data_IF_458346983283
#
_entry.id   IF_458346983283
#
_cell.length_a   1.000
_cell.length_b   1.000
_cell.length_c   1.000
_cell.angle_alpha   90.00
_cell.angle_beta   90.00
_cell.angle_gamma   90.00
#
_symmetry.space_group_name_H-M   'P 1'
#
loop_
_entity.id
_entity.type
_entity.pdbx_description
1 polymer ?
#
# COMPACT_ATOMS: atom_id res chain seq x y z
N UNK A 1 24.17 -11.81 -27.49
CA UNK A 1 24.00 -13.00 -27.49
C UNK A 1 23.10 -13.52 -26.68
N UNK A 2 21.65 -14.19 -27.70
CA UNK A 2 20.77 -14.22 -27.09
C UNK A 2 20.67 -15.91 -26.86
N UNK A 3 20.11 -16.02 -25.19
CA UNK A 3 19.87 -17.82 -25.27
C UNK A 3 18.92 -17.83 -25.73
N UNK A 4 18.59 -18.59 -26.32
CA UNK A 4 17.77 -19.88 -26.60
C UNK A 4 16.80 -20.55 -25.26
N UNK A 5 16.62 -20.32 -24.81
CA UNK A 5 15.68 -20.68 -23.71
C UNK A 5 14.80 -22.05 -24.28
N UNK A 6 15.02 -23.28 -23.80
CA UNK A 6 14.24 -24.19 -24.54
C UNK A 6 12.51 -23.82 -23.81
N UNK A 7 11.48 -24.61 -24.66
CA UNK A 7 10.94 -24.28 -24.29
C UNK A 7 9.76 -25.23 -23.47
N UNK A 8 9.75 -24.42 -22.38
CA UNK A 8 8.57 -24.78 -21.51
C UNK A 8 7.67 -25.92 -21.82
N UNK A 9 7.11 -26.38 -20.72
CA UNK A 9 5.52 -27.22 -20.99
C UNK A 9 4.76 -26.24 -21.09
N UNK A 10 3.62 -26.53 -22.15
CA UNK A 10 2.27 -25.88 -22.54
C UNK A 10 1.61 -25.15 -21.05
N UNK A 11 1.78 -23.89 -21.58
CA UNK A 11 1.01 -23.20 -20.15
C UNK A 11 -0.40 -23.56 -20.71
N UNK A 12 -1.45 -23.45 -19.79
CA UNK A 12 -3.07 -23.15 -19.97
C UNK A 12 -3.07 -21.78 -20.94
N UNK A 13 -2.66 -20.83 -20.89
CA UNK A 13 -2.77 -20.08 -21.57
C UNK A 13 -1.38 -19.35 -22.58
N UNK A 14 -1.33 -18.72 -23.68
CA UNK A 14 -0.30 -18.51 -24.28
C UNK A 14 0.50 -17.13 -23.27
N UNK A 15 2.00 -17.34 -23.18
CA UNK A 15 2.90 -16.41 -23.06
C UNK A 15 2.46 -15.12 -23.30
N UNK A 16 2.42 -14.01 -22.89
CA UNK A 16 2.34 -12.80 -22.68
C UNK A 16 3.50 -11.96 -23.25
N UNK A 17 3.37 -11.73 -25.00
CA UNK A 17 4.60 -11.22 -25.52
C UNK A 17 4.57 -9.87 -24.86
N UNK A 18 5.85 -9.56 -24.09
CA UNK A 18 6.53 -8.40 -23.59
C UNK A 18 6.78 -7.07 -24.52
N UNK A 19 7.12 -7.74 -26.10
CA UNK A 19 7.79 -6.97 -27.28
C UNK A 19 6.71 -5.83 -27.46
N UNK A 20 5.30 -6.26 -27.42
CA UNK A 20 4.10 -5.15 -27.54
C UNK A 20 3.23 -4.21 -26.46
N UNK A 21 4.41 -4.27 -25.62
CA UNK A 21 3.97 -3.01 -24.40
C UNK A 21 4.25 -1.74 -25.39
N UNK A 22 3.57 -1.08 -25.28
CA UNK A 22 3.73 0.58 -25.33
C UNK A 22 3.97 1.06 -23.60
N UNK A 23 5.32 1.68 -23.54
CA UNK A 23 5.53 1.87 -22.48
C UNK A 23 5.61 3.57 -22.34
N UNK A 24 4.77 4.18 -22.29
CA UNK A 24 4.77 6.03 -22.21
C UNK A 24 5.72 6.15 -20.63
N UNK A 25 6.69 7.43 -21.01
CA UNK A 25 7.26 7.76 -19.39
C UNK A 25 6.36 7.91 -18.45
N UNK A 26 6.72 7.74 -16.87
CA UNK A 26 6.00 7.90 -15.86
C UNK A 26 5.36 9.27 -16.08
N UNK A 27 6.04 10.21 -16.48
CA UNK A 27 5.86 12.06 -16.09
C UNK A 27 3.93 12.43 -16.99
N UNK A 28 3.85 11.29 -18.24
CA UNK A 28 3.12 11.59 -18.84
C UNK A 28 1.66 10.69 -18.04
N UNK A 29 1.90 9.98 -17.02
CA UNK A 29 1.05 9.02 -15.88
C UNK A 29 -0.45 10.33 -15.63
N UNK A 30 -1.47 10.19 -16.04
CA UNK A 30 -2.81 10.34 -15.45
C UNK A 30 -3.20 9.91 -14.55
N UNK A 31 -2.95 10.66 -13.78
CA UNK A 31 -3.46 10.56 -11.89
C UNK A 31 -4.90 10.21 -11.65
N UNK A 32 -5.40 9.50 -11.13
CA UNK A 32 -7.31 9.43 -10.59
C UNK A 32 -7.68 10.46 -9.33
N UNK A 33 -6.17 10.39 -8.64
CA UNK A 33 -6.28 11.10 -7.36
C UNK A 33 -5.74 12.72 -7.55
N UNK A 34 -5.70 13.47 -6.54
CA UNK A 34 -4.87 14.23 -5.75
C UNK A 34 -5.17 14.56 -4.36
N UNK A 35 -4.45 15.70 -4.00
CA UNK A 35 -4.47 15.64 -2.71
C UNK A 35 -5.64 15.87 -1.88
N UNK A 36 -6.59 16.23 -2.33
CA UNK A 36 -8.07 16.60 -1.97
C UNK A 36 -8.50 15.39 -0.90
N UNK A 37 -8.27 14.52 -1.25
CA UNK A 37 -8.74 13.16 -1.33
C UNK A 37 -8.32 12.53 0.06
N UNK A 38 -6.73 13.25 0.66
CA UNK A 38 -6.48 12.68 2.43
C UNK A 38 -6.93 13.46 3.15
N UNK A 39 -7.14 12.20 4.00
CA UNK A 39 -7.99 12.71 5.58
C UNK A 39 -6.58 13.16 6.03
N UNK A 40 -6.98 14.59 6.77
CA UNK A 40 -6.11 14.76 8.10
C UNK A 40 -6.35 14.31 9.27
N UNK A 41 -5.54 13.83 9.75
CA UNK A 41 -4.61 13.10 11.72
C UNK A 41 -5.98 14.09 12.54
N UNK A 42 -5.80 15.13 12.33
CA UNK A 42 -6.59 16.15 12.91
C UNK A 42 -8.40 16.14 12.72
N UNK A 43 -8.54 15.94 11.40
CA UNK A 43 -9.92 15.75 11.15
C UNK A 43 -11.17 14.83 12.09
N UNK A 44 -12.13 15.39 12.06
CA UNK A 44 -13.31 14.74 12.55
C UNK A 44 -13.25 13.00 12.95
N UNK A 45 -12.97 12.73 14.00
CA UNK A 45 -12.87 10.99 14.14
C UNK A 45 -14.95 10.48 13.72
N UNK A 46 -15.22 9.76 12.56
CA UNK A 46 -16.42 9.53 12.18
C UNK A 46 -16.43 8.05 13.44
N UNK A 47 -18.21 8.43 14.11
CA UNK A 47 -18.51 7.42 15.05
C UNK A 47 -18.50 6.01 14.05
N UNK A 48 -17.81 5.18 14.78
CA UNK A 48 -17.78 3.85 14.42
C UNK A 48 -17.76 2.92 15.23
N UNK A 49 -18.12 1.49 14.97
CA UNK A 49 -18.54 0.35 15.62
C UNK A 49 -17.53 -0.67 14.88
N UNK A 50 -16.53 -1.16 15.71
CA UNK A 50 -15.70 -2.23 15.22
C UNK A 50 -14.57 -3.32 16.75
N UNK A 51 -15.45 -4.19 16.38
CA UNK A 51 -15.61 -5.19 17.77
C UNK A 51 -14.33 -5.26 17.82
N UNK A 52 -13.14 -5.63 16.78
CA UNK A 52 -12.28 -6.16 16.52
C UNK A 52 -10.80 -5.20 17.21
N UNK A 53 -11.23 -3.86 17.40
CA UNK A 53 -10.88 -2.81 17.77
C UNK A 53 -10.10 -2.51 18.87
N UNK A 54 -10.67 -3.19 20.06
CA UNK A 54 -10.39 -3.05 21.55
C UNK A 54 -9.24 -3.70 21.32
N UNK A 55 -9.30 -5.67 20.86
CA UNK A 55 -8.08 -6.13 20.89
C UNK A 55 -7.08 -6.37 20.12
N UNK A 56 -6.91 -5.72 18.95
CA UNK A 56 -5.65 -5.05 18.55
C UNK A 56 -5.30 -3.70 18.93
N UNK A 57 -5.94 -2.78 19.49
CA UNK A 57 -5.54 -1.88 20.25
C UNK A 57 -4.88 -2.38 21.25
N UNK A 58 -5.27 -3.35 22.51
CA UNK A 58 -4.67 -4.39 23.34
C UNK A 58 -3.03 -5.05 22.73
N UNK A 59 -3.48 -5.57 21.84
CA UNK A 59 -2.30 -6.43 21.18
C UNK A 59 -1.35 -5.20 20.82
N UNK A 60 -1.41 -4.15 19.99
CA UNK A 60 -0.94 -3.19 19.61
C UNK A 60 0.67 -2.35 21.25
N UNK A 61 -0.66 -2.27 22.21
CA UNK A 61 -0.01 -1.82 23.51
C UNK A 61 1.08 -2.65 24.01
N UNK A 62 0.40 -4.20 24.16
CA UNK A 62 1.64 -5.21 24.81
C UNK A 62 2.69 -5.13 23.74
N UNK A 63 2.92 -5.13 22.46
CA UNK A 63 3.66 -5.17 21.72
C UNK A 63 4.64 -3.68 21.96
N UNK A 64 4.27 -2.81 22.48
CA UNK A 64 5.29 -1.69 22.44
C UNK A 64 5.55 -1.54 23.45
N UNK A 65 4.74 -2.42 24.79
CA UNK A 65 5.37 -2.70 26.15
C UNK A 65 6.96 -3.67 25.88
N UNK A 66 6.53 -4.68 25.19
CA UNK A 66 7.44 -5.58 24.99
C UNK A 66 8.60 -5.23 24.41
N UNK A 67 8.64 -3.79 23.46
CA UNK A 67 9.20 -3.78 22.33
C UNK A 67 9.58 -4.68 20.74
N UNK A 68 8.70 -4.58 20.71
CA UNK A 68 8.20 -5.38 19.41
C UNK A 68 7.75 -4.65 18.68
N UNK A 69 8.37 -5.25 17.20
CA UNK A 69 7.82 -4.62 16.02
C UNK A 69 5.92 -5.11 15.98
N UNK A 70 5.53 -3.65 15.38
CA UNK A 70 3.87 -3.76 14.56
C UNK A 70 4.07 -3.81 13.14
N UNK A 71 3.38 -4.24 12.41
CA UNK A 71 3.48 -4.33 10.87
C UNK A 71 2.37 -4.29 10.24
N UNK A 72 2.01 -2.97 9.74
CA UNK A 72 1.20 -2.46 9.02
C UNK A 72 0.82 -3.70 7.66
N UNK A 73 0.22 -4.77 7.45
CA UNK A 73 0.22 -4.89 6.36
C UNK A 73 -1.52 -5.02 5.72
N UNK A 74 -1.60 -4.42 4.65
CA UNK A 74 -1.96 -3.35 3.62
C UNK A 74 -2.62 -3.17 1.86
N UNK A 75 -3.55 -4.08 1.68
CA UNK A 75 -3.78 -3.29 0.32
C UNK A 75 -3.44 -2.02 -0.29
N UNK A 76 -3.61 -1.69 -1.31
CA UNK A 76 -3.01 -0.29 -1.97
C UNK A 76 -4.15 0.82 -1.97
N UNK A 77 -5.57 0.11 -1.72
CA UNK A 77 -6.77 0.98 -1.28
C UNK A 77 -6.75 1.59 -0.70
N UNK A 78 -6.37 1.20 0.56
CA UNK A 78 -6.20 2.21 1.87
C UNK A 78 -5.34 3.37 1.79
N UNK A 79 -4.46 3.22 0.92
CA UNK A 79 -3.94 4.69 0.46
C UNK A 79 -4.48 5.62 -0.13
N UNK A 80 -5.25 5.07 -1.91
CA UNK A 80 -6.29 5.30 -2.23
C UNK A 80 -7.67 5.85 -1.77
N UNK A 81 -7.94 5.32 -0.51
CA UNK A 81 -9.05 5.94 0.41
C UNK A 81 -8.57 7.32 1.48
N UNK A 82 -7.02 7.45 1.17
CA UNK A 82 -6.75 8.93 1.75
C UNK A 82 -6.41 8.68 3.33
N UNK A 83 -5.91 7.60 3.67
CA UNK A 83 -5.65 7.52 4.78
C UNK A 83 -3.56 7.51 5.07
N UNK A 84 -2.79 7.88 4.26
CA UNK A 84 -1.62 7.96 4.16
C UNK A 84 -0.86 9.12 5.06
N UNK A 85 -1.63 9.76 5.34
CA UNK A 85 -1.40 11.13 6.09
C UNK A 85 -1.62 10.26 7.92
N UNK A 86 -2.96 9.54 7.93
CA UNK A 86 -2.97 9.05 9.25
C UNK A 86 -2.05 7.85 9.53
N UNK A 87 -1.37 6.98 8.78
CA UNK A 87 -0.57 5.86 8.72
C UNK A 87 0.51 6.40 9.27
N UNK A 88 1.30 7.53 8.31
CA UNK A 88 2.08 8.51 9.05
C UNK A 88 2.15 8.84 10.34
N UNK A 89 1.00 9.14 10.68
CA UNK A 89 1.24 10.01 11.86
C UNK A 89 1.30 8.45 12.92
N UNK A 90 0.68 7.69 13.15
CA UNK A 90 0.57 6.21 13.25
C UNK A 90 2.20 5.98 13.48
N UNK A 91 3.02 5.84 12.38
CA UNK A 91 4.72 5.91 12.14
C UNK A 91 5.37 6.52 13.21
N UNK A 92 4.70 8.04 13.08
CA UNK A 92 5.86 8.74 13.73
C UNK A 92 5.60 8.90 15.24
N UNK A 93 4.18 8.23 15.46
CA UNK A 93 4.23 8.26 17.36
C UNK A 93 4.57 6.43 17.25
N UNK A 94 4.88 6.03 16.81
CA UNK A 94 5.40 4.28 17.10
C UNK A 94 4.36 3.35 17.06
N UNK A 95 3.14 3.66 16.65
CA UNK A 95 2.05 3.10 17.07
C UNK A 95 2.49 1.89 15.92
N UNK A 96 2.97 2.27 14.80
CA UNK A 96 3.31 1.21 13.35
C UNK A 96 4.65 1.72 13.66
N UNK A 97 5.45 0.24 13.32
CA UNK A 97 6.42 0.24 13.02
C UNK A 97 7.24 -0.10 11.76
N UNK A 98 6.32 -0.94 10.97
CA UNK A 98 6.46 -0.60 9.42
C UNK A 98 5.25 -1.67 8.54
N UNK A 99 5.79 -1.22 7.25
CA UNK A 99 4.53 -1.52 6.14
C UNK A 99 4.34 -2.22 5.38
N UNK A 100 3.59 -3.33 5.31
CA UNK A 100 4.21 -3.97 3.80
C UNK A 100 2.72 -3.84 3.32
N UNK A 101 3.38 -4.09 1.77
CA UNK A 101 1.60 -3.66 0.80
C UNK A 101 2.21 -4.58 -0.28
N UNK A 102 0.91 -4.59 -1.09
CA UNK A 102 0.93 -5.26 -2.42
C UNK A 102 1.60 -4.47 -3.50
N UNK A 103 2.02 -4.88 -4.79
CA UNK A 103 2.33 -3.95 -5.82
C UNK A 103 1.66 -3.01 -5.94
N UNK A 104 0.74 -2.71 -6.23
CA UNK A 104 -0.09 -1.52 -6.71
C UNK A 104 -0.33 -0.55 -5.25
N UNK A 105 0.68 -0.82 -3.60
CA UNK A 105 0.69 0.44 -3.25
C UNK A 105 1.06 1.12 -3.53
N UNK A 106 2.62 1.08 -4.38
CA UNK A 106 3.68 2.11 -4.64
C UNK A 106 3.05 3.00 -5.82
N UNK A 107 2.25 2.31 -6.44
CA UNK A 107 1.40 3.22 -7.72
C UNK A 107 0.92 4.45 -6.65
N UNK A 108 -0.20 4.01 -5.58
CA UNK A 108 -0.70 4.98 -5.41
C UNK A 108 0.19 5.92 -4.33
N UNK A 109 1.28 5.57 -3.88
CA UNK A 109 2.11 5.87 -2.77
C UNK A 109 2.53 7.89 -4.00
N UNK A 110 3.10 7.37 -5.63
CA UNK A 110 3.55 8.01 -6.31
C UNK A 110 2.07 8.71 -6.83
N UNK A 111 1.14 8.57 -6.95
CA UNK A 111 0.12 9.48 -7.22
C UNK A 111 0.52 10.75 -6.61
N UNK A 112 0.51 10.71 -5.47
CA UNK A 112 0.71 11.49 -4.22
C UNK A 112 1.81 12.60 -3.84
N UNK A 113 2.42 11.41 -4.21
CA UNK A 113 4.57 12.50 -4.25
C UNK A 113 4.53 13.25 -5.08
N UNK A 114 4.11 13.75 -5.94
CA UNK A 114 4.18 14.88 -6.92
C UNK A 114 3.28 16.20 -6.91
#
# INVERSE_FOLDING_TARGET
MNQSATPAAPHRYPEFDRSRLILEPLAQRKHDLDLSCLLPPEGPIPTFHAPALEPIAQAILAARADHRSVILMMGAHVLRAGNAPLIIRAMEQGWITHIALNGAGIIHDYEFAR
#
